data_IF_967978162168
#
_entry.id   IF_967978162168
#
_cell.length_a   1.000
_cell.length_b   1.000
_cell.length_c   1.000
_cell.angle_alpha   90.00
_cell.angle_beta   90.00
_cell.angle_gamma   90.00
#
_symmetry.space_group_name_H-M   'P 1'
#
loop_
_entity.id
_entity.type
_entity.pdbx_description
1 polymer ?
#
# COMPACT_ATOMS: atom_id res chain seq x y z
N UNK A 1 15.08 19.66 9.17
CA UNK A 1 13.68 19.79 8.14
C UNK A 1 12.95 18.53 7.97
N UNK A 2 12.13 18.01 9.17
CA UNK A 2 11.14 16.36 8.26
C UNK A 2 10.56 17.14 7.16
N UNK A 3 10.54 16.26 6.46
CA UNK A 3 9.63 16.32 5.36
C UNK A 3 7.97 16.08 6.11
N UNK A 4 7.46 16.79 5.78
CA UNK A 4 6.03 17.01 5.91
C UNK A 4 5.55 15.55 4.84
N UNK A 5 4.88 14.59 5.09
CA UNK A 5 5.16 13.06 4.88
C UNK A 5 4.87 13.14 3.60
N UNK A 6 4.86 14.07 2.49
CA UNK A 6 5.27 13.87 1.14
C UNK A 6 5.96 12.53 0.86
N UNK A 7 5.57 12.00 -0.15
CA UNK A 7 6.33 10.83 -0.67
C UNK A 7 6.72 11.17 -2.38
N UNK A 8 7.66 11.15 -2.77
CA UNK A 8 8.04 11.33 -3.92
C UNK A 8 7.09 10.23 -5.44
N UNK A 9 6.73 10.55 -5.95
CA UNK A 9 5.93 10.14 -6.78
C UNK A 9 6.57 8.56 -7.49
N UNK A 10 7.88 8.88 -7.78
CA UNK A 10 8.66 7.43 -8.36
C UNK A 10 8.87 6.15 -6.92
N UNK A 11 8.88 6.66 -5.40
CA UNK A 11 8.25 6.15 -4.58
C UNK A 11 7.14 5.32 -4.65
N UNK A 12 6.27 5.97 -4.73
CA UNK A 12 4.49 5.11 -4.71
C UNK A 12 4.37 4.73 -5.77
N UNK A 13 4.79 4.99 -6.94
CA UNK A 13 4.84 3.53 -8.11
C UNK A 13 5.95 2.64 -8.00
N UNK A 14 7.26 2.56 -7.44
CA UNK A 14 7.76 1.80 -6.70
C UNK A 14 7.20 0.61 -6.09
N UNK A 15 6.65 1.39 -5.01
CA UNK A 15 5.94 0.32 -4.46
C UNK A 15 4.71 -0.47 -4.33
N UNK A 16 3.85 0.59 -5.36
CA UNK A 16 2.88 -0.23 -6.45
C UNK A 16 3.29 -1.90 -7.52
N UNK A 17 4.08 -0.99 -8.04
CA UNK A 17 5.55 -2.66 -8.50
C UNK A 17 5.61 -3.20 -7.92
N UNK A 18 5.98 -3.10 -6.87
CA UNK A 18 6.57 -4.45 -5.60
C UNK A 18 5.57 -5.13 -5.07
N UNK A 19 4.13 -4.67 -5.35
CA UNK A 19 2.97 -5.60 -5.07
C UNK A 19 2.90 -6.24 -6.32
N UNK A 20 3.05 -5.41 -7.51
CA UNK A 20 2.25 -6.64 -8.70
C UNK A 20 3.95 -7.81 -9.26
N UNK A 21 5.17 -7.54 -8.68
CA UNK A 21 6.07 -8.54 -8.58
C UNK A 21 5.32 -9.90 -7.53
N UNK A 22 4.66 -9.59 -6.86
CA UNK A 22 4.40 -10.44 -5.44
C UNK A 22 2.91 -11.09 -6.31
N UNK A 23 2.15 -10.47 -7.06
CA UNK A 23 0.14 -11.00 -7.47
C UNK A 23 1.21 -11.92 -8.65
N UNK A 24 0.62 -13.12 -8.06
CA UNK A 24 0.96 -14.43 -9.17
C UNK A 24 -0.23 -14.30 -10.65
N UNK A 25 -1.47 -13.18 -10.23
CA UNK A 25 -2.19 -13.09 -11.28
C UNK A 25 -1.48 -12.04 -12.44
N UNK A 26 -0.19 -11.48 -12.19
CA UNK A 26 0.66 -11.01 -12.73
C UNK A 26 1.42 -11.20 -14.26
N UNK A 27 1.34 -11.46 -15.25
CA UNK A 27 1.95 -12.31 -16.19
C UNK A 27 3.14 -11.89 -16.03
N UNK A 28 4.53 -12.83 -16.22
CA UNK A 28 5.78 -12.95 -16.12
C UNK A 28 6.60 -11.82 -16.34
N UNK A 29 6.47 -11.33 -18.16
CA UNK A 29 7.04 -10.07 -18.70
C UNK A 29 6.67 -9.44 -18.17
N UNK A 30 5.37 -8.80 -17.51
CA UNK A 30 5.06 -7.80 -16.13
C UNK A 30 5.66 -8.15 -15.20
N UNK A 31 5.71 -8.52 -14.48
CA UNK A 31 6.84 -8.75 -13.43
C UNK A 31 8.14 -8.39 -13.49
N UNK A 32 9.16 -9.33 -14.65
CA UNK A 32 9.95 -8.73 -14.44
C UNK A 32 10.25 -7.36 -15.07
N UNK A 33 9.21 -6.96 -15.94
CA UNK A 33 9.47 -5.27 -15.79
C UNK A 33 9.40 -4.14 -14.60
N UNK A 34 8.50 -5.01 -13.72
CA UNK A 34 7.92 -4.37 -12.44
C UNK A 34 9.25 -4.11 -11.51
N UNK A 35 10.09 -5.22 -11.59
CA UNK A 35 11.22 -5.68 -11.07
C UNK A 35 12.14 -4.56 -11.19
N UNK A 36 12.65 -4.66 -12.78
CA UNK A 36 13.77 -3.82 -12.89
C UNK A 36 12.66 -2.12 -12.45
N UNK A 37 11.71 -2.08 -12.79
CA UNK A 37 11.21 -0.56 -12.37
C UNK A 37 11.52 -0.14 -10.84
N UNK A 38 11.30 -1.27 -9.49
CA UNK A 38 11.42 -1.15 -8.49
C UNK A 38 12.75 -1.19 -8.14
N UNK A 39 14.05 -1.73 -9.06
CA UNK A 39 15.28 -1.75 -9.03
C UNK A 39 15.75 0.01 -9.06
N UNK A 40 15.14 0.19 -10.15
CA UNK A 40 15.78 1.65 -10.83
C UNK A 40 15.37 2.90 -9.87
N UNK A 41 14.42 2.54 -9.16
CA UNK A 41 13.44 3.45 -8.24
C UNK A 41 14.38 3.38 -7.25
N UNK A 42 14.84 2.07 -6.29
CA UNK A 42 16.06 2.08 -5.35
C UNK A 42 17.00 2.37 -5.58
N UNK A 43 17.49 2.48 -6.53
CA UNK A 43 18.68 2.79 -6.90
C UNK A 43 18.52 4.37 -6.68
N UNK A 44 17.54 5.51 -7.53
CA UNK A 44 17.22 7.09 -7.39
C UNK A 44 17.03 7.39 -6.05
N UNK A 45 16.15 6.68 -5.57
CA UNK A 45 15.31 7.71 -4.50
C UNK A 45 15.66 7.13 -2.97
N UNK A 46 16.09 5.59 -3.31
CA UNK A 46 16.95 4.79 -2.14
C UNK A 46 15.21 3.81 -1.42
N UNK A 47 15.82 2.92 -0.69
CA UNK A 47 14.98 1.68 -0.39
C UNK A 47 14.09 2.52 1.02
N UNK A 48 14.52 3.43 1.36
CA UNK A 48 13.77 4.02 2.77
C UNK A 48 11.95 4.84 2.11
N UNK A 49 12.65 5.36 1.01
CA UNK A 49 11.31 6.47 0.61
C UNK A 49 10.32 5.17 -0.17
N UNK A 50 10.86 4.01 -0.94
CA UNK A 50 9.74 2.92 -1.61
C UNK A 50 9.34 2.81 -0.48
N UNK A 51 9.99 2.54 0.88
CA UNK A 51 9.29 1.69 1.61
C UNK A 51 8.09 2.96 2.46
N UNK A 52 8.12 4.23 2.51
CA UNK A 52 6.93 5.29 3.03
C UNK A 52 6.14 5.63 1.97
N UNK A 53 6.38 5.02 0.72
CA UNK A 53 5.34 5.15 -0.60
C UNK A 53 4.89 3.79 -0.36
N UNK A 54 4.94 2.80 0.22
CA UNK A 54 4.04 1.76 0.51
C UNK A 54 3.60 2.19 1.73
N UNK A 55 3.78 2.51 2.61
CA UNK A 55 2.95 3.47 3.85
C UNK A 55 1.80 4.33 3.19
N UNK A 56 2.14 4.89 2.51
CA UNK A 56 1.50 5.96 1.77
C UNK A 56 0.20 5.23 1.25
N UNK A 57 0.44 4.23 0.39
CA UNK A 57 -0.56 3.53 -0.29
C UNK A 57 -1.49 3.13 0.49
N UNK A 58 -0.69 2.22 1.89
CA UNK A 58 -1.70 1.51 2.80
C UNK A 58 -2.80 2.32 2.90
N UNK A 59 -2.21 3.66 3.55
CA UNK A 59 -3.05 4.82 3.80
C UNK A 59 -4.31 5.01 2.99
N UNK A 60 -3.61 5.77 1.77
CA UNK A 60 -4.87 5.47 0.45
C UNK A 60 -5.99 4.32 0.09
N UNK A 61 -5.44 3.05 0.07
CA UNK A 61 -6.20 2.24 0.55
C UNK A 61 -6.78 1.81 1.40
N UNK A 62 -6.72 1.91 2.24
CA UNK A 62 -7.28 2.19 3.97
C UNK A 62 -8.35 3.21 3.48
N UNK A 63 -8.33 4.20 3.26
CA UNK A 63 -9.05 5.50 3.37
C UNK A 63 -10.35 4.99 2.16
N UNK A 64 -10.09 4.95 1.00
CA UNK A 64 -10.94 4.27 0.09
C UNK A 64 -11.50 3.08 0.65
N UNK A 65 -10.98 2.35 1.07
CA UNK A 65 -12.24 1.04 1.53
C UNK A 65 -13.40 1.31 2.43
N UNK A 66 -12.97 2.28 3.36
CA UNK A 66 -13.90 2.73 4.29
C UNK A 66 -14.57 4.12 4.15
N UNK A 67 -14.50 4.35 2.42
CA UNK A 67 -15.00 5.54 2.42
C UNK A 67 -16.71 5.24 2.13
N UNK A 68 -17.35 5.93 2.37
CA UNK A 68 -18.94 5.59 2.09
C UNK A 68 -19.30 5.53 0.55
N UNK A 69 -19.60 4.17 -0.08
CA UNK A 69 -19.69 3.93 -0.81
C UNK A 69 -21.19 4.93 -2.09
N UNK A 70 -20.71 5.25 -3.07
CA UNK A 70 -21.74 5.83 -3.74
C UNK A 70 -23.08 5.34 -4.09
N UNK A 71 -24.48 5.23 -3.41
CA UNK A 71 -25.80 4.77 -3.47
C UNK A 71 -26.31 4.11 -2.11
N UNK A 72 -25.30 3.91 -0.94
CA UNK A 72 -25.69 3.92 0.85
C UNK A 72 -25.56 1.98 0.84
N UNK A 73 -24.68 1.31 0.20
CA UNK A 73 -23.92 0.35 0.41
C UNK A 73 -23.40 0.42 1.90
N UNK A 74 -23.00 -1.51 2.45
CA UNK A 74 -22.26 -1.30 3.87
C UNK A 74 -20.88 -1.05 3.82
N UNK A 75 -21.19 -0.01 4.54
CA UNK A 75 -19.50 0.95 4.80
C UNK A 75 -18.64 -0.57 5.11
N UNK A 76 -17.60 -0.31 5.14
CA UNK A 76 -16.52 -1.17 6.27
C UNK A 76 -15.80 -0.66 6.99
N UNK A 77 -16.48 -0.73 8.18
CA UNK A 77 -16.08 -0.77 9.50
C UNK A 77 -14.78 -0.66 9.51
N UNK A 78 -13.94 0.50 10.02
CA UNK A 78 -12.41 -0.33 10.21
C UNK A 78 -11.16 -0.45 11.52
N UNK A 79 -12.42 -0.40 12.43
CA UNK A 79 -12.28 -1.08 13.43
C UNK A 79 -12.84 -2.52 13.83
N UNK A 80 -13.77 -2.64 13.58
CA UNK A 80 -14.25 -4.02 13.62
C UNK A 80 -14.27 -5.08 12.32
N UNK A 81 -14.11 -4.69 11.48
CA UNK A 81 -14.05 -5.02 10.21
C UNK A 81 -12.67 -5.04 9.38
N UNK A 82 -12.41 -4.09 8.99
CA UNK A 82 -10.95 -3.87 8.05
C UNK A 82 -9.72 -4.56 8.92
N UNK A 83 -9.70 -3.81 9.99
CA UNK A 83 -8.37 -4.10 11.01
C UNK A 83 -7.93 -5.49 11.45
N UNK A 84 -9.26 -6.10 11.89
CA UNK A 84 -9.32 -7.56 12.36
C UNK A 84 -8.85 -8.21 11.15
N UNK A 85 -9.71 -8.09 9.78
CA UNK A 85 -9.35 -8.91 8.75
C UNK A 85 -8.15 -9.05 8.27
N UNK A 86 -7.62 -8.12 8.30
CA UNK A 86 -6.16 -7.78 7.30
C UNK A 86 -4.96 -8.54 8.93
N UNK A 87 -5.31 -8.31 9.99
CA UNK A 87 -4.11 -8.33 10.95
C UNK A 87 -4.09 -10.19 10.86
N UNK A 88 -5.72 -10.95 11.21
CA UNK A 88 -5.90 -12.10 11.13
C UNK A 88 -4.94 -13.16 10.13
N UNK A 89 -4.85 -12.30 9.19
CA UNK A 89 -4.92 -12.94 7.58
C UNK A 89 -3.07 -12.72 7.42
N UNK A 90 -2.55 -11.69 8.42
CA UNK A 90 -0.87 -11.41 8.06
C UNK A 90 -0.02 -13.26 8.53
N UNK A 91 -0.29 -13.61 9.89
CA UNK A 91 0.32 -14.71 10.01
C UNK A 91 0.38 -15.88 8.76
N UNK A 92 -0.92 -16.02 7.77
CA UNK A 92 -0.94 -16.72 6.83
C UNK A 92 0.52 -16.48 5.32
N UNK A 93 1.77 -15.15 5.91
CA UNK A 93 2.31 -15.03 4.84
C UNK A 93 3.65 -15.35 6.29
N UNK A 94 4.48 -16.60 5.38
CA UNK A 94 5.70 -17.32 6.08
C UNK A 94 6.68 -16.34 6.21
N UNK A 95 6.77 -15.17 5.40
CA UNK A 95 7.78 -14.30 5.82
C UNK A 95 7.39 -12.60 6.62
N UNK A 96 6.04 -13.14 6.89
CA UNK A 96 5.50 -12.08 8.15
C UNK A 96 6.26 -12.06 9.34
N UNK A 97 6.95 -11.34 10.05
CA UNK A 97 7.65 -11.38 11.28
C UNK A 97 6.73 -10.89 12.05
N UNK A 98 6.65 -11.50 13.25
CA UNK A 98 4.98 -11.50 14.13
C UNK A 98 5.32 -9.99 14.80
N UNK A 99 6.67 -9.59 15.18
CA UNK A 99 7.13 -8.45 15.76
C UNK A 99 6.47 -6.89 15.09
N UNK A 100 6.50 -7.35 13.90
CA UNK A 100 6.14 -6.12 13.23
C UNK A 100 4.95 -5.72 13.26
N UNK A 101 3.82 -6.69 13.54
CA UNK A 101 2.58 -6.48 13.53
C UNK A 101 1.82 -5.71 14.25
N UNK A 102 2.37 -4.91 15.19
CA UNK A 102 2.14 -3.99 15.65
C UNK A 102 2.31 -2.34 15.28
N UNK A 103 3.52 -2.39 14.11
CA UNK A 103 3.46 -1.03 13.33
C UNK A 103 2.58 -1.05 12.51
N UNK A 104 2.10 -2.33 11.82
CA UNK A 104 1.53 -2.13 10.78
C UNK A 104 -0.10 -1.88 10.78
N UNK A 105 -0.59 -2.43 12.21
CA UNK A 105 -2.01 -2.21 12.69
C UNK A 105 -1.74 -0.52 13.27
N UNK A 106 -0.99 -0.22 13.70
CA UNK A 106 -0.57 1.20 13.68
C UNK A 106 -1.18 2.42 12.78
N UNK A 107 0.01 1.89 11.60
CA UNK A 107 -0.29 2.52 10.21
C UNK A 107 -2.12 2.55 9.51
N UNK A 108 -2.25 1.10 9.51
CA UNK A 108 -4.00 1.06 9.86
C UNK A 108 -5.06 1.71 10.06
N UNK A 109 -4.64 2.20 11.66
CA UNK A 109 -5.30 2.68 12.77
C UNK A 109 -5.30 3.76 12.22
N UNK A 110 -4.14 4.57 11.88
CA UNK A 110 -4.27 6.33 11.63
C UNK A 110 -4.59 6.57 10.45
N UNK A 111 -4.42 5.51 8.97
CA UNK A 111 -5.54 5.76 8.19
C UNK A 111 -7.20 6.24 8.60
N UNK A 112 -7.21 4.86 9.37
CA UNK A 112 -8.77 4.82 9.36
C UNK A 112 -9.09 6.00 10.50
N UNK A 113 -8.23 6.74 11.19
CA UNK A 113 -8.60 8.05 11.79
C UNK A 113 -8.42 9.29 10.86
N UNK A 114 -8.27 9.42 9.50
CA UNK A 114 -7.79 10.73 8.94
C UNK A 114 -6.49 11.13 9.02
N UNK A 115 -5.49 10.18 9.29
CA UNK A 115 -3.96 10.64 9.85
C UNK A 115 -3.20 10.60 8.39
N UNK A 116 -2.19 11.16 8.97
CA UNK A 116 -1.20 10.92 7.79
C UNK A 116 -0.40 10.01 7.72
N UNK A 117 -0.24 8.72 7.35
CA UNK A 117 0.36 7.68 7.65
C UNK A 117 1.72 7.98 7.33
N UNK A 118 2.24 8.19 6.45
CA UNK A 118 4.04 9.13 6.89
C UNK A 118 4.10 9.91 7.59
N UNK A 119 3.65 10.42 7.86
CA UNK A 119 4.11 11.70 8.98
C UNK A 119 3.59 10.60 10.26
N UNK A 120 2.61 9.61 11.01
CA UNK A 120 2.70 8.88 12.01
C UNK A 120 3.74 7.67 12.13
N UNK A 121 3.89 7.56 10.94
CA UNK A 121 5.26 6.47 10.77
C UNK A 121 6.42 6.93 10.93
N UNK A 122 6.45 8.21 10.32
CA UNK A 122 7.87 8.39 10.40
C UNK A 122 8.34 9.02 11.85
N UNK A 123 7.54 9.16 12.73
CA UNK A 123 7.55 9.49 14.43
C UNK A 123 8.54 8.04 14.76
N UNK A 124 8.57 6.84 14.26
CA UNK A 124 8.92 5.70 14.94
C UNK A 124 10.64 5.52 14.55
N UNK A 125 11.06 6.40 13.39
CA UNK A 125 12.39 6.64 12.83
C UNK A 125 12.17 5.83 11.88
N UNK A 126 13.45 4.78 11.06
CA UNK A 126 13.44 3.96 9.85
C UNK A 126 12.44 3.08 10.03
N UNK A 127 12.46 2.76 8.76
CA UNK A 127 11.16 1.60 8.44
C UNK A 127 12.34 0.43 8.15
N UNK A 128 12.58 -0.41 9.04
CA UNK A 128 13.41 -1.52 9.09
C UNK A 128 12.44 -2.55 7.94
N UNK A 129 13.74 -3.36 6.99
CA UNK A 129 13.34 -3.95 6.00
C UNK A 129 11.92 -5.34 6.41
N UNK A 130 11.96 -5.72 7.67
CA UNK A 130 11.37 -6.60 8.15
C UNK A 130 10.04 -5.72 7.91
N UNK A 131 9.48 -4.66 8.11
CA UNK A 131 8.69 -3.90 8.66
C UNK A 131 8.02 -4.03 7.16
N UNK A 132 9.01 -3.29 6.53
CA UNK A 132 8.59 -2.50 4.92
C UNK A 132 7.53 -4.12 4.22
N UNK A 133 8.29 -4.85 4.66
CA UNK A 133 7.91 -6.55 4.13
C UNK A 133 6.73 -6.47 4.59
N UNK A 134 6.06 -6.43 5.47
CA UNK A 134 5.22 -6.54 6.60
C UNK A 134 3.84 -5.69 6.15
N UNK A 135 4.35 -4.12 5.49
CA UNK A 135 3.60 -3.40 5.00
C UNK A 135 3.52 -3.67 3.38
N UNK A 136 3.79 -3.82 2.65
CA UNK A 136 3.77 -4.91 1.39
C UNK A 136 2.86 -6.31 2.03
N UNK A 137 3.22 -7.07 2.63
CA UNK A 137 1.91 -7.69 2.69
C UNK A 137 0.18 -7.48 2.73
N UNK A 138 0.73 -6.12 3.81
CA UNK A 138 -0.64 -5.44 4.15
C UNK A 138 -1.34 -4.68 2.74
N UNK A 139 -0.62 -3.90 1.95
CA UNK A 139 -1.11 -3.46 0.75
C UNK A 139 -1.19 -4.58 -0.28
N UNK A 140 -0.76 -5.79 0.09
CA UNK A 140 -1.26 -6.66 -1.31
C UNK A 140 -2.70 -7.22 -0.71
N UNK A 141 -2.97 -7.46 0.64
CA UNK A 141 -3.88 -7.75 1.36
C UNK A 141 -5.40 -6.73 1.22
N UNK A 142 -5.16 -5.60 1.06
CA UNK A 142 -6.16 -4.02 1.26
C UNK A 142 -6.48 -4.27 -0.53
N UNK A 143 -5.27 -4.63 -1.41
CA UNK A 143 -5.66 -4.45 -3.07
C UNK A 143 -6.53 -5.78 -3.34
N UNK A 144 -6.59 -7.14 -2.68
CA UNK A 144 -7.08 -8.16 -2.65
C UNK A 144 -8.46 -7.91 -1.71
N UNK A 145 -8.60 -7.11 -1.10
CA UNK A 145 -9.79 -6.64 -0.43
C UNK A 145 -10.87 -6.14 -1.38
N UNK A 146 -10.01 -5.20 -2.14
CA UNK A 146 -10.65 -4.13 -3.05
C UNK A 146 -11.20 -4.69 -4.29
N UNK A 147 -10.38 -5.40 -5.02
CA UNK A 147 -10.82 -6.52 -6.13
C UNK A 147 -12.32 -7.02 -5.81
N UNK A 148 -11.95 -7.75 -4.49
CA UNK A 148 -13.62 -8.58 -3.89
C UNK A 148 -14.56 -7.32 -3.91
N UNK A 149 -14.34 -6.66 -3.02
CA UNK A 149 -15.82 -5.69 -2.80
C UNK A 149 -16.27 -5.51 -4.18
N UNK A 150 -15.89 -5.10 -4.92
CA UNK A 150 -16.27 -4.58 -6.18
C UNK A 150 -15.90 -6.02 -7.34
N UNK A 151 -16.18 -7.42 -7.13
CA UNK A 151 -16.53 -8.65 -7.19
C UNK A 151 -15.82 -8.36 -8.92
N UNK A 152 -14.64 -7.78 -9.12
CA UNK A 152 -13.19 -7.35 -10.36
C UNK A 152 -12.29 -7.83 -9.77
N UNK A 153 -11.93 -9.24 -10.37
CA UNK A 153 -10.41 -9.28 -10.06
C UNK A 153 -9.56 -8.20 -10.76
N UNK A 154 -8.64 -7.53 -10.23
CA UNK A 154 -7.84 -6.78 -11.25
C UNK A 154 -7.92 -5.26 -11.15
N UNK A 155 -9.12 -4.96 -10.61
CA UNK A 155 -10.02 -3.75 -10.86
C UNK A 155 -9.05 -2.60 -9.80
N UNK A 156 -8.29 -2.76 -9.12
CA UNK A 156 -7.59 -2.06 -8.49
C UNK A 156 -6.25 -1.32 -9.02
N UNK A 157 -5.65 -2.39 -9.67
CA UNK A 157 -4.17 -2.31 -10.55
C UNK A 157 -4.78 -1.44 -11.61
N UNK A 158 -6.21 -1.95 -11.92
CA UNK A 158 -6.76 -0.98 -13.47
C UNK A 158 -6.51 0.27 -12.93
N UNK A 159 -7.05 0.87 -11.77
CA UNK A 159 -7.60 2.03 -11.00
C UNK A 159 -6.06 2.84 -11.25
N UNK A 160 -5.26 1.87 -10.50
CA UNK A 160 -3.82 2.67 -10.16
C UNK A 160 -3.24 3.38 -11.63
N UNK A 161 -3.21 2.45 -12.53
CA UNK A 161 -2.99 2.32 -13.63
C UNK A 161 -3.20 3.66 -14.33
N UNK A 162 -5.11 4.13 -14.20
CA UNK A 162 -4.77 5.13 -14.59
C UNK A 162 -4.90 6.69 -14.14
N UNK A 163 -5.11 6.62 -12.86
CA UNK A 163 -3.92 7.43 -11.89
C UNK A 163 -2.96 8.01 -11.85
N UNK A 164 -2.19 6.86 -12.32
CA UNK A 164 -0.59 7.64 -12.42
C UNK A 164 -0.32 7.87 -14.05
N UNK A 165 -1.47 7.44 -14.81
CA UNK A 165 -1.37 7.97 -15.92
C UNK A 165 -1.77 9.46 -16.04
N UNK A 166 -3.04 9.71 -15.30
CA UNK A 166 -3.31 10.81 -15.76
C UNK A 166 -2.36 11.75 -14.76
N UNK A 167 -2.05 11.51 -13.84
CA UNK A 167 -0.93 12.38 -13.18
C UNK A 167 -0.05 12.78 -13.97
N UNK A 168 1.05 11.39 -14.81
CA UNK A 168 1.91 12.17 -16.02
C UNK A 168 1.47 13.19 -17.08
N UNK A 169 0.51 13.11 -17.42
CA UNK A 169 0.07 13.84 -18.11
C UNK A 169 -0.48 15.41 -17.76
N UNK A 170 -0.71 15.33 -16.51
CA UNK A 170 -0.69 16.75 -15.70
C UNK A 170 0.51 17.80 -15.58
N UNK A 171 1.74 16.78 -15.65
CA UNK A 171 2.78 17.36 -15.73
C UNK A 171 3.62 17.96 -16.86
N UNK A 172 2.79 17.72 -18.27
CA UNK A 172 3.39 18.51 -19.30
C UNK A 172 2.40 19.66 -19.59
#
# INVERSE_FOLDING_TARGET
>A
MSSNGVVVDEAVRAAWDAYRVLEKRTPAQEREQAQQRVKAAVDSVGREEVSRGTVFLVGVLTEYLIAEPPGGGDQVDPLSDLIPAVIRRLPSFELADPEQVPMATGVLMAAAMGMDTVAWRDRFGKIPPKEAMVHGFVLWLLADLFDSLVEKPGAIDQLMRETFESMSTEDR
#
